data_IF_392443299337
#
_entry.id   IF_392443299337
#
_cell.length_a   1.000
_cell.length_b   1.000
_cell.length_c   1.000
_cell.angle_alpha   90.00
_cell.angle_beta   90.00
_cell.angle_gamma   90.00
#
_symmetry.space_group_name_H-M   'P 1'
#
loop_
_entity.id
_entity.type
_entity.pdbx_description
1 polymer ?
#
# COMPACT_ATOMS: atom_id res chain seq x y z
N UNK A 1 44.87 -36.05 14.23
CA UNK A 1 43.38 -35.80 14.26
C UNK A 1 42.75 -34.78 14.65
N UNK A 2 42.49 -34.23 13.66
CA UNK A 2 42.06 -32.94 13.71
C UNK A 2 40.22 -33.53 14.02
N UNK A 3 39.04 -33.68 15.11
CA UNK A 3 38.08 -33.89 14.43
C UNK A 3 37.06 -32.92 13.79
N UNK A 4 36.60 -33.33 12.46
CA UNK A 4 35.71 -32.29 11.86
C UNK A 4 34.46 -32.21 12.65
N UNK A 5 34.18 -31.11 13.30
CA UNK A 5 32.93 -30.83 13.78
C UNK A 5 31.58 -30.27 13.20
N UNK A 6 31.88 -30.27 11.82
CA UNK A 6 30.41 -29.68 11.13
C UNK A 6 29.34 -30.88 10.67
N UNK A 7 28.35 -30.69 11.77
CA UNK A 7 27.14 -31.29 11.23
C UNK A 7 25.90 -31.74 12.44
N UNK A 8 25.63 -30.51 13.05
CA UNK A 8 24.20 -30.55 13.78
C UNK A 8 23.35 -29.53 14.02
N UNK A 9 22.57 -29.13 12.45
CA UNK A 9 21.04 -28.75 12.60
C UNK A 9 20.86 -29.79 11.10
N UNK A 10 19.41 -30.27 11.36
CA UNK A 10 19.10 -30.89 10.08
C UNK A 10 18.75 -29.74 9.14
N UNK A 11 18.70 -29.18 8.22
CA UNK A 11 18.18 -28.05 7.40
C UNK A 11 16.74 -28.73 7.28
N UNK A 12 15.31 -28.31 7.92
CA UNK A 12 14.46 -28.54 7.66
C UNK A 12 13.99 -28.91 6.28
N UNK A 13 13.71 -29.84 5.45
CA UNK A 13 13.15 -29.99 4.06
C UNK A 13 12.08 -29.12 4.12
N UNK A 14 12.24 -27.36 3.51
CA UNK A 14 11.71 -26.61 3.23
C UNK A 14 11.68 -27.00 1.72
N UNK A 15 10.42 -27.06 1.10
CA UNK A 15 9.71 -26.95 -0.23
C UNK A 15 11.00 -25.28 -0.70
N UNK A 16 11.62 -25.66 -1.79
CA UNK A 16 12.02 -23.96 -2.31
C UNK A 16 10.97 -23.42 -2.62
N UNK A 17 9.72 -23.75 -2.39
CA UNK A 17 8.68 -22.82 -2.50
C UNK A 17 7.92 -21.46 -1.20
N UNK A 18 8.55 -22.13 -0.65
CA UNK A 18 8.26 -21.68 0.81
C UNK A 18 9.24 -20.29 1.45
N UNK A 19 10.03 -19.82 0.65
CA UNK A 19 11.21 -18.81 0.93
C UNK A 19 10.35 -17.68 0.06
N UNK A 20 10.52 -16.87 1.01
CA UNK A 20 10.00 -14.73 0.71
C UNK A 20 11.56 -14.51 -0.60
N UNK A 21 10.84 -14.33 -1.55
CA UNK A 21 11.84 -14.05 -2.39
C UNK A 21 11.80 -12.49 -2.65
N UNK A 22 12.24 -11.59 -2.93
CA UNK A 22 12.27 -10.31 -3.34
C UNK A 22 12.94 -10.19 -4.73
N UNK A 23 12.82 -9.83 -6.09
CA UNK A 23 13.46 -9.60 -6.92
C UNK A 23 14.22 -7.73 -6.44
N UNK A 24 15.64 -7.67 -7.38
CA UNK A 24 16.11 -5.95 -7.19
C UNK A 24 15.03 -5.54 -7.39
N UNK A 25 14.81 -5.27 -8.30
CA UNK A 25 13.62 -4.28 -9.13
C UNK A 25 12.60 -3.75 -7.97
N UNK A 26 11.97 -4.46 -7.62
CA UNK A 26 11.43 -4.13 -6.14
C UNK A 26 11.78 -3.60 -5.37
N UNK A 27 13.00 -4.21 -4.96
CA UNK A 27 14.01 -3.34 -3.77
C UNK A 27 14.30 -2.20 -4.15
N UNK A 28 14.52 -2.00 -5.41
CA UNK A 28 14.91 -0.37 -5.99
C UNK A 28 13.76 0.30 -6.13
N UNK A 29 12.14 -0.06 -6.37
CA UNK A 29 11.93 1.06 -6.68
C UNK A 29 10.80 1.23 -5.22
N UNK A 30 10.76 -0.01 -4.16
CA UNK A 30 10.09 0.50 -2.82
C UNK A 30 11.06 1.73 -2.08
N UNK A 31 12.13 1.93 -2.02
CA UNK A 31 13.27 2.64 -1.12
C UNK A 31 12.46 4.19 -1.36
N UNK A 32 11.52 4.62 -2.35
CA UNK A 32 10.69 5.93 -1.72
C UNK A 32 9.71 6.04 -1.00
N UNK A 33 9.18 4.78 -1.05
CA UNK A 33 8.04 4.43 0.04
C UNK A 33 8.94 4.31 1.27
N UNK A 34 10.08 3.87 1.70
CA UNK A 34 10.82 3.59 2.82
C UNK A 34 11.43 4.76 3.46
N UNK A 35 11.89 5.53 2.55
CA UNK A 35 12.20 6.90 2.72
C UNK A 35 11.14 7.81 3.32
N UNK A 36 9.81 7.86 2.97
CA UNK A 36 9.01 8.47 3.52
C UNK A 36 8.38 7.63 4.66
N UNK A 37 8.54 6.79 4.68
CA UNK A 37 8.02 5.51 6.03
C UNK A 37 8.99 6.31 7.27
N UNK A 38 10.20 6.04 6.93
CA UNK A 38 11.42 6.74 7.75
C UNK A 38 11.37 7.81 8.35
N UNK A 39 10.82 8.94 7.40
CA UNK A 39 10.59 10.75 8.14
C UNK A 39 9.70 11.00 8.46
N UNK A 40 8.21 9.69 8.15
CA UNK A 40 7.56 10.34 8.40
C UNK A 40 6.73 9.56 10.05
N UNK A 41 7.39 8.25 9.84
CA UNK A 41 7.08 7.03 11.57
C UNK A 41 7.56 7.07 12.47
N UNK A 42 9.00 7.42 11.93
CA UNK A 42 9.99 7.24 12.91
C UNK A 42 10.23 8.44 14.43
N UNK A 43 9.12 9.30 14.01
CA UNK A 43 9.29 10.12 15.33
C UNK A 43 8.08 9.73 16.18
N UNK A 44 6.75 8.41 15.53
CA UNK A 44 5.96 8.27 16.80
C UNK A 44 6.95 6.91 17.04
N UNK A 45 8.13 6.44 16.80
CA UNK A 45 9.40 5.81 17.83
C UNK A 45 9.78 6.52 18.46
N UNK A 46 9.90 7.63 18.49
CA UNK A 46 11.22 8.12 19.17
C UNK A 46 12.62 8.09 18.69
N UNK A 47 12.75 8.05 17.09
CA UNK A 47 13.59 7.74 16.67
C UNK A 47 14.01 8.98 15.58
N UNK A 48 15.23 8.90 15.42
CA UNK A 48 15.39 10.02 13.93
C UNK A 48 15.88 9.74 13.07
N UNK A 49 15.37 9.81 11.42
CA UNK A 49 15.83 8.86 10.83
C UNK A 49 17.69 9.81 10.25
N UNK A 50 18.02 10.55 10.92
CA UNK A 50 19.47 10.88 11.04
C UNK A 50 20.59 10.35 11.55
N UNK A 51 19.81 9.44 12.50
CA UNK A 51 20.50 8.43 13.09
C UNK A 51 20.66 7.43 12.58
N UNK A 52 22.61 7.03 12.40
CA UNK A 52 22.31 5.75 11.76
C UNK A 52 22.18 4.24 12.47
N UNK A 53 22.74 4.17 13.44
CA UNK A 53 22.03 2.95 14.68
C UNK A 53 20.52 3.01 14.60
N UNK A 54 19.56 3.60 14.09
CA UNK A 54 18.24 3.90 13.77
C UNK A 54 17.57 2.79 12.88
N UNK A 55 18.41 3.64 11.57
CA UNK A 55 18.33 2.79 10.31
C UNK A 55 19.04 1.31 10.23
N UNK A 56 20.14 1.43 10.73
CA UNK A 56 20.54 -0.14 10.20
C UNK A 56 20.50 -0.95 11.28
N UNK A 57 19.44 -1.10 12.25
CA UNK A 57 18.63 -1.80 13.50
C UNK A 57 18.05 -2.18 12.78
N UNK A 58 17.12 -1.71 12.11
CA UNK A 58 15.53 -1.95 11.39
C UNK A 58 15.35 -2.11 10.14
N UNK A 59 15.77 -1.27 9.46
CA UNK A 59 16.21 -0.90 8.06
C UNK A 59 15.94 -2.71 7.16
N UNK A 60 16.78 -3.67 7.43
CA UNK A 60 16.71 -4.86 6.69
C UNK A 60 15.37 -5.58 7.06
N UNK A 61 14.72 -5.46 7.90
CA UNK A 61 13.40 -6.23 8.01
C UNK A 61 12.17 -5.10 7.35
N UNK A 62 12.23 -3.80 7.66
CA UNK A 62 11.48 -2.81 7.06
C UNK A 62 11.86 -2.96 5.76
N UNK A 63 13.04 -3.07 4.95
CA UNK A 63 12.96 -3.11 3.54
C UNK A 63 12.14 -4.33 2.71
N UNK A 64 12.98 -5.58 3.55
CA UNK A 64 12.32 -6.73 2.92
C UNK A 64 10.87 -6.97 2.79
N UNK A 65 10.36 -6.13 3.91
CA UNK A 65 8.95 -6.67 3.55
C UNK A 65 7.97 -5.71 2.78
N UNK A 66 8.86 -4.49 3.10
CA UNK A 66 8.25 -3.04 1.75
C UNK A 66 8.31 -3.65 0.27
N UNK A 67 9.64 -4.25 0.18
CA UNK A 67 10.00 -4.71 -1.47
C UNK A 67 9.33 -6.24 -1.86
N UNK A 68 8.85 -6.77 -0.51
CA UNK A 68 8.07 -7.68 -0.87
C UNK A 68 6.93 -7.87 -1.08
N UNK A 69 6.24 -6.60 0.00
CA UNK A 69 4.51 -6.02 -0.57
C UNK A 69 4.53 -5.75 -1.91
N UNK A 70 5.58 -4.70 -2.43
CA UNK A 70 5.64 -3.97 -3.60
C UNK A 70 5.56 -4.84 -4.48
N UNK A 71 6.48 -6.31 -4.57
CA UNK A 71 6.44 -7.02 -5.67
C UNK A 71 5.05 -7.77 -5.87
N UNK A 72 4.47 -7.88 -4.73
CA UNK A 72 2.94 -8.50 -4.39
C UNK A 72 1.62 -7.60 -5.45
N UNK A 73 2.04 -6.48 -5.34
CA UNK A 73 1.15 -5.49 -5.59
C UNK A 73 1.63 -5.80 -7.64
N UNK A 74 2.52 -5.01 -7.54
CA UNK A 74 3.18 -5.38 -9.31
C UNK A 74 2.47 -6.74 -9.85
N UNK A 75 2.23 -7.91 -8.68
CA UNK A 75 1.47 -8.50 -9.53
C UNK A 75 -0.07 -8.86 -9.07
N UNK A 76 -0.48 -7.86 -8.40
CA UNK A 76 -2.08 -7.49 -8.70
C UNK A 76 -2.42 -6.68 -9.21
N UNK A 77 -1.76 -5.64 -10.28
CA UNK A 77 -1.98 -4.73 -11.07
C UNK A 77 -2.17 -5.36 -12.09
N UNK A 78 -1.06 -6.51 -12.53
CA UNK A 78 -0.71 -7.25 -14.00
C UNK A 78 -2.25 -8.21 -13.89
N UNK A 79 -2.62 -8.53 -13.08
CA UNK A 79 -3.97 -9.55 -12.84
C UNK A 79 -5.46 -8.46 -13.23
N UNK A 80 -4.98 -7.08 -12.95
CA UNK A 80 -6.21 -6.11 -13.32
C UNK A 80 -6.05 -6.13 -15.03
N UNK A 81 -5.09 -5.95 -15.59
CA UNK A 81 -4.52 -5.93 -16.76
C UNK A 81 -5.32 -7.03 -17.86
N UNK A 82 -5.76 -8.04 -17.49
CA UNK A 82 -6.09 -9.63 -17.51
C UNK A 82 -7.26 -9.20 -18.45
N UNK A 83 -7.84 -9.89 -19.61
CA UNK A 83 -9.21 -9.74 -19.82
C UNK A 83 -10.38 -10.82 -19.13
N UNK A 84 -11.43 -9.94 -18.81
CA UNK A 84 -12.02 -11.32 -17.84
C UNK A 84 -12.29 -11.90 -18.62
N UNK A 85 -12.27 -12.87 -20.17
CA UNK A 85 -12.85 -13.65 -20.54
C UNK A 85 -11.87 -14.57 -20.62
N UNK A 86 -10.88 -14.69 -20.64
CA UNK A 86 -9.87 -15.82 -20.61
C UNK A 86 -10.10 -16.75 -19.59
N UNK A 87 -10.50 -18.25 -20.05
CA UNK A 87 -10.62 -19.09 -19.12
C UNK A 87 -9.10 -18.77 -18.53
N UNK A 88 -8.62 -19.90 -16.87
CA UNK A 88 -7.39 -19.63 -16.46
C UNK A 88 -6.63 -20.37 -16.70
N UNK A 89 -6.73 -21.24 -18.04
CA UNK A 89 -6.10 -22.45 -18.72
C UNK A 89 -5.71 -21.82 -20.32
N UNK A 90 -5.68 -20.80 -20.75
CA UNK A 90 -5.19 -20.78 -22.18
C UNK A 90 -3.85 -21.08 -21.96
N UNK A 91 -3.51 -21.19 -23.57
CA UNK A 91 -1.98 -21.91 -23.46
C UNK A 91 -0.95 -20.80 -23.83
N UNK A 92 -1.73 -19.72 -23.75
CA UNK A 92 -1.02 -18.55 -23.81
C UNK A 92 -0.11 -17.53 -23.20
N UNK A 93 -0.03 -18.32 -22.19
CA UNK A 93 0.71 -18.14 -20.81
C UNK A 93 2.13 -18.87 -21.29
N UNK A 94 2.56 -19.69 -22.34
CA UNK A 94 3.51 -20.39 -22.56
C UNK A 94 4.92 -18.99 -23.35
N UNK A 95 4.33 -18.15 -23.67
CA UNK A 95 5.15 -17.83 -24.53
C UNK A 95 5.15 -15.78 -23.90
N UNK A 96 5.50 -15.90 -22.66
CA UNK A 96 6.13 -14.20 -22.34
C UNK A 96 7.01 -15.25 -21.04
N UNK A 97 7.78 -15.44 -21.65
CA UNK A 97 9.52 -15.39 -20.49
C UNK A 97 9.42 -15.33 -19.00
N UNK A 98 8.99 -16.15 -18.47
CA UNK A 98 9.63 -17.29 -17.52
C UNK A 98 8.80 -18.23 -16.94
N UNK A 99 8.90 -19.59 -16.51
CA UNK A 99 8.92 -20.29 -15.70
C UNK A 99 8.39 -20.19 -14.30
N UNK A 100 9.11 -18.96 -13.76
CA UNK A 100 9.15 -18.80 -12.50
C UNK A 100 8.10 -17.45 -12.63
N UNK A 101 8.12 -16.75 -13.52
CA UNK A 101 6.74 -16.09 -13.80
C UNK A 101 5.32 -15.96 -13.59
N UNK A 102 5.04 -17.22 -14.42
CA UNK A 102 3.83 -18.15 -14.34
C UNK A 102 3.53 -18.89 -13.01
N UNK A 103 4.43 -19.09 -12.14
CA UNK A 103 4.60 -19.88 -10.78
C UNK A 103 4.28 -18.96 -9.65
N UNK A 104 4.68 -17.30 -9.49
CA UNK A 104 4.85 -16.88 -8.90
C UNK A 104 3.50 -15.98 -8.99
N UNK A 105 2.38 -15.76 -9.85
CA UNK A 105 1.63 -15.15 -10.08
C UNK A 105 0.73 -16.68 -9.70
N UNK A 106 0.64 -17.76 -9.86
CA UNK A 106 -0.18 -18.59 -9.14
C UNK A 106 0.28 -19.18 -7.83
N UNK A 107 1.06 -18.29 -6.90
CA UNK A 107 1.64 -18.34 -5.83
C UNK A 107 0.82 -17.03 -5.18
N UNK A 108 1.07 -16.01 -5.76
CA UNK A 108 0.26 -15.13 -5.53
C UNK A 108 -1.21 -15.22 -5.69
N UNK A 109 -1.95 -15.86 -6.30
CA UNK A 109 -3.39 -16.20 -6.19
C UNK A 109 -3.58 -17.51 -5.49
N UNK A 110 -3.04 -17.99 -4.59
CA UNK A 110 -3.49 -18.81 -3.33
C UNK A 110 -3.23 -18.39 -2.21
N UNK A 111 -2.12 -17.83 -1.62
CA UNK A 111 -1.54 -17.64 -0.29
C UNK A 111 -0.57 -16.50 -0.41
N UNK A 112 -0.65 -15.40 -1.35
CA UNK A 112 0.47 -14.29 -1.11
C UNK A 112 1.56 -14.23 0.10
N UNK A 113 1.09 -13.47 0.90
CA UNK A 113 1.72 -13.93 2.47
C UNK A 113 2.34 -15.03 3.19
N UNK A 114 2.00 -16.23 2.74
CA UNK A 114 2.18 -17.25 3.44
C UNK A 114 4.19 -17.33 3.61
N UNK A 115 4.74 -16.74 2.67
CA UNK A 115 6.17 -16.78 2.54
C UNK A 115 6.82 -15.60 3.55
N UNK A 116 5.84 -14.53 3.57
CA UNK A 116 6.48 -13.24 4.59
C UNK A 116 5.82 -13.91 6.09
N UNK A 117 4.44 -14.46 6.29
CA UNK A 117 4.51 -14.88 7.51
C UNK A 117 5.48 -15.64 8.04
N UNK A 118 6.11 -16.79 7.35
CA UNK A 118 7.12 -18.03 7.88
C UNK A 118 8.21 -17.31 8.04
N UNK A 119 9.03 -15.95 7.18
CA UNK A 119 9.82 -15.34 7.98
C UNK A 119 10.16 -14.47 9.22
N UNK A 120 8.65 -13.97 9.36
CA UNK A 120 8.28 -12.96 10.43
C UNK A 120 8.09 -13.98 11.61
N UNK A 121 7.47 -14.98 11.37
CA UNK A 121 7.21 -16.06 12.81
C UNK A 121 8.79 -16.75 13.13
N UNK A 122 9.51 -16.79 12.17
CA UNK A 122 11.35 -17.79 12.29
C UNK A 122 11.61 -16.51 13.36
N UNK A 123 11.48 -15.33 12.58
CA UNK A 123 12.32 -13.97 13.24
C UNK A 123 11.23 -13.33 14.43
N UNK A 124 10.94 -14.07 15.09
CA UNK A 124 10.18 -13.89 16.38
C UNK A 124 9.19 -12.53 16.10
N UNK A 125 8.76 -12.28 14.96
CA UNK A 125 8.02 -10.57 14.86
C UNK A 125 7.04 -10.94 14.67
N UNK A 126 6.24 -11.86 14.13
CA UNK A 126 4.79 -11.92 14.00
C UNK A 126 3.73 -11.81 14.99
N UNK A 127 2.91 -11.19 14.91
CA UNK A 127 1.44 -11.00 16.07
C UNK A 127 0.25 -11.04 15.41
N UNK A 128 -0.51 -11.69 15.85
CA UNK A 128 -1.79 -11.38 15.85
C UNK A 128 -2.14 -10.21 14.58
N UNK A 129 -1.96 -9.14 15.01
CA UNK A 129 -2.39 -7.37 14.81
C UNK A 129 -1.31 -7.48 13.44
N UNK A 130 -0.17 -8.29 13.39
CA UNK A 130 0.21 -8.51 11.75
C UNK A 130 -0.54 -8.84 10.93
N UNK A 131 -0.97 -10.26 10.84
CA UNK A 131 -1.59 -10.99 10.85
C UNK A 131 -2.95 -10.52 10.16
N UNK A 132 -3.76 -9.97 11.06
CA UNK A 132 -5.01 -9.09 10.54
C UNK A 132 -4.12 -8.07 9.42
N UNK A 133 -3.57 -7.17 10.08
CA UNK A 133 -2.51 -6.11 8.57
C UNK A 133 -2.54 -6.63 7.22
N UNK A 134 -2.12 -8.04 7.01
CA UNK A 134 -2.25 -8.83 5.91
C UNK A 134 -3.49 -9.23 5.53
N UNK A 135 -4.41 -9.94 6.20
CA UNK A 135 -5.63 -10.21 5.61
C UNK A 135 -5.88 -8.73 4.91
N UNK A 136 -5.97 -7.72 5.81
CA UNK A 136 -6.53 -6.44 5.25
C UNK A 136 -5.84 -5.98 3.59
N UNK A 137 -4.82 -6.54 3.70
CA UNK A 137 -3.98 -6.00 2.01
C UNK A 137 -4.36 -7.58 1.24
N UNK A 138 -4.74 -8.68 1.26
CA UNK A 138 -5.28 -9.52 0.72
C UNK A 138 -7.08 -8.74 0.58
N UNK A 139 -7.69 -8.29 1.53
CA UNK A 139 -8.90 -8.00 1.14
C UNK A 139 -8.98 -6.60 0.01
N UNK A 140 -8.19 -5.95 0.50
CA UNK A 140 -7.76 -4.32 -0.44
C UNK A 140 -7.75 -4.85 -1.95
N UNK A 141 -6.67 -6.03 -2.53
CA UNK A 141 -6.16 -6.47 -3.61
C UNK A 141 -7.55 -7.00 -3.97
N UNK A 142 -8.43 -7.96 -3.32
CA UNK A 142 -9.45 -8.42 -4.03
C UNK A 142 -10.85 -7.29 -3.97
N UNK A 143 -11.48 -6.36 -3.44
CA UNK A 143 -11.65 -5.19 -3.83
C UNK A 143 -11.41 -4.35 -5.18
N UNK A 144 -10.05 -4.37 -4.79
CA UNK A 144 -9.64 -3.18 -5.90
C UNK A 144 -9.74 -4.28 -7.31
N UNK A 145 -9.64 -5.68 -7.46
CA UNK A 145 -9.91 -5.99 -8.77
C UNK A 145 -11.45 -6.43 -8.87
N UNK A 146 -11.88 -6.50 -8.14
CA UNK A 146 -13.63 -6.39 -7.97
C UNK A 146 -14.28 -4.95 -8.63
N UNK A 147 -13.55 -3.97 -8.07
CA UNK A 147 -14.03 -2.68 -8.37
C UNK A 147 -13.72 -2.31 -10.16
N UNK A 148 -12.19 -2.44 -10.04
CA UNK A 148 -11.86 -2.18 -11.08
C UNK A 148 -12.51 -2.97 -12.85
N UNK A 149 -12.72 -4.17 -12.08
CA UNK A 149 -13.44 -4.60 -13.22
C UNK A 149 -14.57 -4.78 -13.79
N UNK A 150 -15.91 -4.21 -12.44
CA UNK A 150 -17.18 -3.56 -12.66
C UNK A 150 -16.82 -2.52 -13.79
N UNK A 151 -15.93 -1.58 -13.20
CA UNK A 151 -15.88 -0.48 -14.33
C UNK A 151 -15.98 -0.56 -15.14
N UNK A 152 -14.91 -1.60 -16.14
CA UNK A 152 -14.19 -2.13 -17.21
C UNK A 152 -16.03 -2.62 -17.78
N UNK A 153 -16.62 -3.49 -17.16
CA UNK A 153 -17.68 -3.85 -17.45
C UNK A 153 -19.20 -3.33 -17.53
N UNK A 154 -18.56 -1.97 -17.05
CA UNK A 154 -20.25 -0.94 -16.50
C UNK A 154 -21.00 -2.14 -15.86
N UNK A 155 -20.66 -2.23 -14.99
CA UNK A 155 -21.55 -3.27 -13.92
C UNK A 155 -21.59 -2.12 -12.52
N UNK A 156 -22.87 -2.20 -11.82
CA UNK A 156 -22.81 -1.23 -10.50
C UNK A 156 -21.57 -1.75 -9.83
N UNK A 157 -21.25 -1.04 -9.00
CA UNK A 157 -20.35 -1.04 -7.71
C UNK A 157 -21.03 -0.82 -6.41
N UNK A 158 -20.26 -1.11 -5.37
CA UNK A 158 -20.36 -0.87 -3.90
C UNK A 158 -20.12 0.69 -3.43
N UNK A 159 -20.33 1.55 -2.90
CA UNK A 159 -19.79 3.07 -2.39
C UNK A 159 -19.27 2.46 -1.19
N UNK A 160 -19.34 1.06 -0.12
CA UNK A 160 -19.21 0.91 0.67
C UNK A 160 -17.89 0.23 0.64
N UNK A 161 -17.74 -0.95 -0.44
CA UNK A 161 -16.55 -1.32 -1.13
C UNK A 161 -15.64 -0.48 -1.39
N UNK A 162 -15.94 0.61 -2.28
CA UNK A 162 -14.36 2.00 -2.53
C UNK A 162 -14.26 2.29 -1.56
N UNK A 163 -14.62 2.62 -0.65
CA UNK A 163 -14.62 3.30 0.76
C UNK A 163 -14.15 2.57 1.58
N UNK A 164 -14.14 0.97 1.74
CA UNK A 164 -13.46 0.40 2.83
C UNK A 164 -11.98 0.05 1.71
N UNK A 165 -12.42 -0.24 0.40
CA UNK A 165 -10.91 -0.34 -0.24
C UNK A 165 -9.90 1.06 -0.21
N UNK A 166 -10.61 2.33 -0.17
CA UNK A 166 -9.34 2.87 0.45
C UNK A 166 -8.69 3.23 1.84
N UNK A 167 -9.58 2.48 2.80
CA UNK A 167 -9.22 2.65 4.03
C UNK A 167 -8.41 1.40 4.39
N UNK A 168 -8.52 0.44 3.68
CA UNK A 168 -6.99 -0.82 3.14
C UNK A 168 -6.07 -0.22 2.56
N UNK A 169 -5.57 0.61 1.79
CA UNK A 169 -4.79 0.92 0.42
C UNK A 169 -3.22 0.96 1.39
N UNK A 170 -3.23 1.76 2.42
CA UNK A 170 -1.86 2.18 3.25
C UNK A 170 -1.58 0.91 4.40
N UNK A 171 -2.18 -0.55 3.59
CA UNK A 171 -1.79 -1.98 4.68
C UNK A 171 -0.11 -2.28 4.80
N UNK A 172 0.71 -1.48 3.63
CA UNK A 172 1.92 -1.78 3.38
C UNK A 172 2.44 -1.09 4.85
N UNK A 173 2.10 0.37 4.89
CA UNK A 173 2.65 1.41 6.06
C UNK A 173 2.38 0.73 7.41
N UNK A 174 1.28 0.04 7.93
CA UNK A 174 0.94 -0.84 9.22
C UNK A 174 1.40 -1.25 9.47
N UNK A 175 1.57 -2.50 8.49
CA UNK A 175 2.56 -3.59 8.74
C UNK A 175 4.04 -3.10 9.54
N UNK A 176 4.74 -2.12 8.48
CA UNK A 176 6.14 -1.46 8.61
C UNK A 176 5.69 -1.40 9.84
N UNK A 177 5.18 -0.12 10.54
CA UNK A 177 4.77 0.06 11.62
C UNK A 177 4.51 -0.56 13.07
N UNK A 178 4.04 -1.75 12.84
CA UNK A 178 3.68 -3.04 13.66
C UNK A 178 5.28 -3.47 13.74
N UNK A 179 5.48 -3.95 12.69
CA UNK A 179 6.98 -4.24 12.71
C UNK A 179 7.98 -3.72 13.20
N UNK A 180 8.05 -2.27 13.22
CA UNK A 180 8.96 -1.01 14.21
C UNK A 180 8.62 -1.53 15.61
N UNK A 181 7.34 -1.02 15.62
CA UNK A 181 7.06 -2.15 17.69
C UNK A 181 7.52 -2.89 18.06
N UNK A 182 7.53 -3.88 17.06
CA UNK A 182 8.21 -5.49 17.46
C UNK A 182 9.54 -5.78 17.49
N UNK A 183 10.20 -4.99 16.93
CA UNK A 183 11.52 -5.01 16.49
C UNK A 183 12.38 -4.34 18.02
N UNK A 184 11.31 -3.31 18.52
CA UNK A 184 12.07 -2.45 19.46
C UNK A 184 11.85 -2.93 21.06
N UNK A 185 10.64 -3.89 21.32
CA UNK A 185 9.97 -4.65 21.70
C UNK A 185 9.12 -3.61 22.93
N UNK A 186 8.66 -2.69 22.20
CA UNK A 186 7.18 -1.79 22.70
C UNK A 186 6.17 -1.88 22.67
N UNK A 187 4.88 -1.54 22.96
CA UNK A 187 3.70 -1.80 23.28
C UNK A 187 3.48 -0.98 22.58
N UNK A 188 2.28 -1.51 20.91
CA UNK A 188 1.56 -0.40 20.42
C UNK A 188 0.73 0.44 20.64
N UNK A 189 0.79 1.89 20.56
CA UNK A 189 0.57 2.97 21.02
C UNK A 189 -0.77 3.21 19.83
N UNK A 190 -2.26 2.76 20.14
CA UNK A 190 -3.38 2.71 19.87
C UNK A 190 -3.57 4.04 19.30
N UNK A 191 -3.47 5.20 19.98
CA UNK A 191 -3.53 6.58 19.53
C UNK A 191 -2.68 6.64 18.45
N UNK A 192 -1.78 6.69 18.26
CA UNK A 192 -0.67 6.59 17.04
C UNK A 192 -1.26 5.66 15.63
N UNK A 193 -1.73 4.86 16.12
CA UNK A 193 -2.26 3.68 15.26
C UNK A 193 -3.40 4.56 14.15
N UNK A 194 -4.24 4.59 15.47
CA UNK A 194 -5.62 5.34 14.85
C UNK A 194 -4.56 6.91 14.21
N UNK A 195 -4.34 7.89 14.99
CA UNK A 195 -3.93 8.62 13.83
C UNK A 195 -3.35 8.66 12.87
N UNK A 196 -2.22 7.56 12.63
CA UNK A 196 -1.80 7.19 11.35
C UNK A 196 -2.69 6.69 10.35
N UNK A 197 -3.40 5.96 10.54
CA UNK A 197 -4.41 5.48 9.68
C UNK A 197 -5.49 6.38 8.99
N UNK A 198 -5.45 7.65 9.86
CA UNK A 198 -6.32 8.78 9.36
C UNK A 198 -5.64 9.45 8.38
N UNK A 199 -4.69 9.86 8.78
CA UNK A 199 -3.94 10.60 7.75
C UNK A 199 -3.03 10.02 6.69
N UNK A 200 -2.93 8.51 6.70
CA UNK A 200 -2.76 7.73 5.79
C UNK A 200 -4.30 7.74 4.50
N UNK A 201 -5.54 7.70 5.27
CA UNK A 201 -6.29 7.98 4.67
C UNK A 201 -6.13 9.05 3.38
N UNK A 202 -5.78 10.25 4.37
CA UNK A 202 -6.02 11.53 3.37
C UNK A 202 -4.82 12.00 2.41
N UNK A 203 -3.85 11.02 2.64
CA UNK A 203 -2.61 11.13 2.00
C UNK A 203 -3.01 9.97 0.64
N UNK A 204 -3.77 8.99 0.83
CA UNK A 204 -4.05 7.99 -0.48
C UNK A 204 -5.51 8.88 -1.18
N UNK A 205 -6.18 9.92 -0.46
CA UNK A 205 -7.09 10.76 -1.26
C UNK A 205 -6.54 11.82 -2.35
N UNK A 206 -5.52 12.41 -1.57
CA UNK A 206 -4.67 12.79 -2.34
C UNK A 206 -3.60 12.68 -3.57
N UNK A 207 -3.09 11.39 -3.13
CA UNK A 207 -2.65 10.73 -4.70
C UNK A 207 -3.39 10.46 -5.71
N UNK A 208 -4.52 9.87 -5.33
CA UNK A 208 -5.25 9.26 -6.16
C UNK A 208 -6.33 10.75 -7.09
N UNK A 209 -6.26 11.64 -6.07
CA UNK A 209 -6.63 13.01 -6.58
C UNK A 209 -5.42 14.07 -8.14
N UNK A 210 -4.26 13.55 -7.26
CA UNK A 210 -3.30 13.78 -8.29
C UNK A 210 -3.09 12.87 -9.39
N UNK A 211 -3.10 11.87 -9.57
CA UNK A 211 -2.88 10.16 -10.57
C UNK A 211 -4.49 9.98 -11.25
N UNK A 212 -5.62 10.77 -11.14
CA UNK A 212 -6.85 10.43 -11.87
C UNK A 212 -6.73 10.26 -13.01
N UNK A 213 -5.94 10.89 -13.66
CA UNK A 213 -6.16 10.47 -15.31
C UNK A 213 -5.32 9.35 -15.35
N UNK A 214 -4.34 9.45 -15.17
CA UNK A 214 -3.37 7.98 -15.76
C UNK A 214 -4.21 6.79 -14.87
N UNK A 215 -4.60 7.16 -13.32
CA UNK A 215 -5.32 5.99 -13.29
C UNK A 215 -6.80 5.52 -14.02
N UNK A 216 -7.51 6.65 -14.45
CA UNK A 216 -8.47 6.24 -15.43
C UNK A 216 -7.75 5.11 -16.61
N UNK A 217 -6.30 5.78 -17.20
CA UNK A 217 -5.51 4.88 -18.68
C UNK A 217 -5.39 3.80 -17.72
N UNK A 218 -4.74 3.78 -16.77
CA UNK A 218 -4.14 2.16 -16.41
C UNK A 218 -5.20 1.35 -15.86
N UNK A 219 -6.53 1.52 -15.43
CA UNK A 219 -7.47 0.76 -14.91
C UNK A 219 -7.47 0.49 -13.22
N UNK A 220 -6.62 1.35 -12.93
CA UNK A 220 -6.00 1.73 -11.41
C UNK A 220 -6.95 1.92 -10.46
N UNK A 221 -6.81 1.36 -9.01
CA UNK A 221 -8.00 2.07 -8.11
C UNK A 221 -8.19 3.20 -8.09
N UNK A 222 -9.12 4.05 -7.67
CA UNK A 222 -8.95 5.67 -7.72
C UNK A 222 -10.77 5.85 -7.13
N UNK A 223 -10.33 6.50 -5.58
CA UNK A 223 -11.50 6.92 -5.11
C UNK A 223 -12.23 7.65 -5.42
N UNK A 224 -11.76 8.72 -6.80
CA UNK A 224 -12.72 9.41 -7.68
C UNK A 224 -13.69 8.62 -8.47
N UNK A 225 -12.67 7.88 -9.36
CA UNK A 225 -13.38 7.15 -10.26
C UNK A 225 -14.48 6.56 -9.68
N UNK A 226 -14.64 5.49 -8.14
CA UNK A 226 -15.74 5.15 -7.45
C UNK A 226 -16.43 5.74 -7.27
N UNK A 227 -16.52 7.28 -7.11
CA UNK A 227 -17.92 8.24 -6.51
C UNK A 227 -18.02 8.64 -7.43
N UNK A 228 -17.62 8.76 -8.79
CA UNK A 228 -18.22 8.86 -10.00
C UNK A 228 -18.89 7.81 -10.92
N UNK A 229 -18.60 6.12 -10.75
CA UNK A 229 -19.57 5.49 -11.07
C UNK A 229 -20.66 5.05 -9.81
N UNK A 230 -20.70 5.40 -8.80
CA UNK A 230 -21.85 5.43 -8.03
C UNK A 230 -22.40 6.90 -7.52
N UNK A 231 -21.92 7.83 -7.69
CA UNK A 231 -22.90 8.77 -7.47
C UNK A 231 -23.32 9.97 -8.54
N UNK A 232 -22.27 9.31 -9.79
CA UNK A 232 -22.70 10.34 -10.92
C UNK A 232 -21.59 11.65 -11.00
N UNK A 233 -21.38 11.91 -12.37
CA UNK A 233 -20.25 12.91 -12.72
C UNK A 233 -20.86 14.50 -11.64
N UNK A 234 -21.85 14.83 -11.33
CA UNK A 234 -22.30 16.08 -10.89
C UNK A 234 -22.22 15.86 -9.52
N UNK A 235 -22.33 14.86 -8.56
CA UNK A 235 -22.45 14.39 -7.21
C UNK A 235 -21.47 14.13 -6.92
N UNK A 236 -20.80 13.76 -7.82
CA UNK A 236 -19.16 12.95 -6.85
C UNK A 236 -18.25 13.92 -6.50
N UNK A 237 -17.65 14.74 -7.37
CA UNK A 237 -17.10 16.00 -6.20
C UNK A 237 -17.54 16.94 -5.00
N UNK A 238 -19.09 16.67 -5.02
CA UNK A 238 -19.47 17.15 -3.59
C UNK A 238 -19.20 15.81 -2.60
N UNK A 239 -19.59 14.75 -2.93
CA UNK A 239 -19.82 13.13 -2.20
C UNK A 239 -18.16 13.83 -1.54
N UNK A 240 -17.80 13.33 -2.87
CA UNK A 240 -15.87 13.07 -2.12
C UNK A 240 -15.33 14.67 -1.38
N UNK A 241 -15.93 15.44 -1.70
CA UNK A 241 -15.32 16.88 -0.71
C UNK A 241 -16.23 16.95 0.79
N UNK A 242 -16.96 16.20 0.94
CA UNK A 242 -17.58 15.66 2.11
C UNK A 242 -17.17 14.93 3.04
N UNK A 243 -16.84 13.96 2.56
CA UNK A 243 -15.84 12.63 2.67
C UNK A 243 -14.39 12.52 3.05
N UNK A 244 -14.02 13.46 2.09
CA UNK A 244 -12.79 14.28 3.01
C UNK A 244 -13.17 15.11 4.06
N UNK A 245 -14.02 16.29 4.31
CA UNK A 245 -14.27 16.81 5.60
C UNK A 245 -14.27 16.15 6.58
N UNK A 246 -14.88 14.75 6.69
CA UNK A 246 -15.26 14.33 7.59
C UNK A 246 -13.48 13.58 7.92
N UNK A 247 -13.32 13.16 7.19
CA UNK A 247 -11.84 12.76 7.38
C UNK A 247 -10.64 13.87 7.97
N UNK A 248 -10.73 14.78 7.37
CA UNK A 248 -9.80 15.96 8.31
C UNK A 248 -10.56 16.72 9.56
N UNK A 249 -12.02 16.89 9.77
CA UNK A 249 -12.37 16.80 11.65
C UNK A 249 -12.01 15.80 12.32
N UNK A 250 -11.80 14.00 12.12
CA UNK A 250 -11.07 12.94 12.68
C UNK A 250 -9.65 13.71 12.86
N UNK A 251 -9.31 13.70 11.86
CA UNK A 251 -7.91 14.07 11.97
C UNK A 251 -7.51 15.27 13.15
N UNK A 252 -8.15 16.21 12.75
CA UNK A 252 -7.15 17.73 13.46
C UNK A 252 -8.12 17.36 15.22
N UNK A 253 -9.26 15.94 15.54
CA UNK A 253 -9.14 15.62 16.84
C UNK A 253 -7.94 15.35 17.44
N UNK A 254 -7.63 14.00 16.92
CA UNK A 254 -6.62 13.41 16.90
C UNK A 254 -5.43 13.61 17.18
N UNK A 255 -4.93 14.66 16.10
CA UNK A 255 -3.91 15.47 16.08
C UNK A 255 -3.44 16.20 17.71
N UNK A 256 -4.75 16.75 17.67
CA UNK A 256 -5.14 17.42 19.40
C UNK A 256 -4.87 16.51 20.50
N UNK A 257 -4.44 15.19 20.41
CA UNK A 257 -4.29 14.58 21.22
C UNK A 257 -3.14 13.99 21.48
N UNK A 258 -2.15 14.23 20.39
CA UNK A 258 -1.12 13.74 20.54
C UNK A 258 0.06 14.39 21.54
N UNK A 259 0.78 14.06 22.21
CA UNK A 259 1.68 14.59 22.25
C UNK A 259 2.51 16.00 21.47
N UNK A 260 1.95 17.51 22.21
CA UNK A 260 2.32 18.24 21.69
C UNK A 260 3.87 18.30 20.67
N UNK A 261 4.82 18.00 20.71
CA UNK A 261 5.91 18.07 20.15
C UNK A 261 6.41 16.70 19.17
N UNK A 262 5.33 16.09 19.42
CA UNK A 262 5.04 15.18 18.09
C UNK A 262 4.03 15.76 16.89
N UNK A 263 2.87 15.95 17.47
CA UNK A 263 1.82 17.04 16.95
C UNK A 263 2.65 18.13 15.97
N UNK A 264 3.95 18.86 17.00
CA UNK A 264 4.58 19.96 15.78
C UNK A 264 5.38 19.07 14.46
N UNK A 265 5.86 17.65 15.53
CA UNK A 265 7.22 17.09 14.10
C UNK A 265 6.25 16.99 13.28
N UNK A 266 5.28 16.32 13.24
CA UNK A 266 4.50 15.72 12.28
C UNK A 266 3.62 16.63 11.48
N UNK A 267 3.12 18.10 11.92
CA UNK A 267 2.66 19.15 11.41
C UNK A 267 4.43 19.65 10.01
N UNK A 268 5.42 19.45 10.73
CA UNK A 268 6.37 20.07 10.20
C UNK A 268 6.41 19.37 8.49
N UNK A 269 6.63 17.65 8.88
CA UNK A 269 6.98 17.12 8.13
C UNK A 269 5.65 16.82 6.73
N UNK A 270 4.63 16.92 7.51
CA UNK A 270 3.67 17.39 6.28
C UNK A 270 4.00 19.14 5.38
N UNK A 271 4.34 19.75 6.17
CA UNK A 271 4.45 20.67 5.22
C UNK A 271 5.83 20.49 4.13
N UNK A 272 7.24 19.60 4.69
CA UNK A 272 7.92 19.25 4.21
C UNK A 272 7.61 18.88 2.62
N UNK A 273 6.52 17.84 3.10
CA UNK A 273 6.09 16.53 1.73
C UNK A 273 5.21 17.79 0.88
N UNK A 274 4.69 18.52 1.15
CA UNK A 274 4.02 19.15 0.17
C UNK A 274 4.74 20.13 -0.52
N UNK A 275 5.85 20.47 0.28
CA UNK A 275 7.31 21.55 -0.58
C UNK A 275 7.82 20.58 -1.65
N UNK A 276 8.06 19.76 -1.26
CA UNK A 276 8.79 18.64 -2.19
C UNK A 276 7.80 18.27 -3.32
N UNK A 277 6.83 18.13 -3.31
CA UNK A 277 5.50 17.86 -4.02
C UNK A 277 5.34 19.42 -4.99
N UNK A 278 5.89 20.80 -4.76
CA UNK A 278 5.91 21.55 -5.23
C UNK A 278 5.09 22.93 -5.60
N UNK A 279 4.53 22.60 -3.97
CA UNK A 279 3.68 23.31 -3.54
C UNK A 279 4.36 24.25 -2.42
N UNK A 280 4.70 25.61 -2.90
CA UNK A 280 5.33 26.69 -1.78
C UNK A 280 4.48 27.44 -1.15
N UNK A 281 3.57 27.38 -1.26
CA UNK A 281 2.41 28.21 -0.15
C UNK A 281 0.92 27.98 -0.03
N UNK A 282 0.32 27.53 1.41
CA UNK A 282 -1.06 26.99 1.57
C UNK A 282 -0.72 26.50 2.70
N UNK A 283 -2.30 25.75 3.07
CA UNK A 283 -2.16 25.01 4.62
C UNK A 283 -1.08 23.87 4.51
N UNK A 284 -0.95 23.63 5.99
CA UNK A 284 0.06 22.20 5.90
C UNK A 284 -0.35 20.96 5.86
N UNK A 285 -2.00 20.91 5.13
CA UNK A 285 -2.40 19.99 4.28
C UNK A 285 -2.39 20.05 3.52
N UNK A 286 -2.18 21.07 2.41
CA UNK A 286 -2.40 21.40 1.35
C UNK A 286 -3.46 21.66 1.08
N UNK A 287 -4.30 22.56 -0.05
CA UNK A 287 -5.08 22.50 -1.03
C UNK A 287 -5.66 21.48 -1.93
N UNK A 288 -7.07 21.01 -1.42
CA UNK A 288 -7.55 19.81 -2.03
C UNK A 288 -7.74 20.52 -3.41
N UNK A 289 -7.44 19.91 -4.20
CA UNK A 289 -8.42 19.71 -6.16
C UNK A 289 -8.64 19.06 -6.35
N UNK A 290 -10.16 18.61 -6.35
CA UNK A 290 -10.48 17.98 -7.58
C UNK A 290 -10.68 18.05 -8.57
N UNK A 291 -9.87 17.04 -9.55
CA UNK A 291 -9.87 17.21 -10.81
C UNK A 291 -10.98 17.32 -11.66
N UNK A 292 -11.33 17.79 -12.88
CA UNK A 292 -12.36 17.68 -13.60
C UNK A 292 -12.34 16.14 -14.22
N UNK A 293 -13.98 15.39 -13.83
CA UNK A 293 -14.16 14.60 -14.27
C UNK A 293 -14.27 13.72 -15.32
N UNK A 294 -14.00 12.51 -14.92
CA UNK A 294 -14.03 12.06 -16.46
C UNK A 294 -15.36 11.35 -16.72
N UNK A 295 -16.68 11.73 -17.59
CA UNK A 295 -17.75 11.11 -17.51
C UNK A 295 -17.45 9.45 -18.39
N UNK A 296 -17.25 9.88 -19.32
CA UNK A 296 -16.99 8.58 -19.94
C UNK A 296 -15.57 8.12 -19.99
N UNK A 297 -14.60 6.99 -19.18
CA UNK A 297 -13.68 6.57 -19.16
C UNK A 297 -13.14 5.64 -20.69
N UNK A 298 -14.31 4.95 -21.28
CA UNK A 298 -13.95 4.33 -22.23
C UNK A 298 -13.58 5.48 -23.84
N UNK A 299 -14.12 6.36 -23.79
CA UNK A 299 -13.78 7.48 -25.05
C UNK A 299 -12.78 7.98 -24.04
N UNK A 300 -12.21 8.28 -22.96
CA UNK A 300 -10.95 8.76 -22.59
C UNK A 300 -10.02 8.04 -22.94
N UNK A 301 -10.08 6.59 -22.65
CA UNK A 301 -8.95 5.58 -22.83
C UNK A 301 -8.72 5.52 -24.07
N UNK A 302 -9.68 5.24 -24.90
CA UNK A 302 -9.30 5.56 -26.57
C UNK A 302 -8.45 7.01 -26.82
N UNK A 303 -9.00 7.71 -26.51
CA UNK A 303 -8.24 9.10 -26.59
C UNK A 303 -6.51 8.61 -26.88
N UNK A 304 -6.28 7.99 -25.61
CA UNK A 304 -5.01 7.87 -25.47
C UNK A 304 -4.14 6.97 -26.05
N UNK A 305 -4.82 6.05 -26.42
CA UNK A 305 -4.62 4.69 -27.33
C UNK A 305 -3.79 4.98 -28.76
N UNK A 306 -4.77 6.07 -28.92
CA UNK A 306 -4.51 6.76 -30.60
C UNK A 306 -3.07 7.99 -30.53
N UNK A 307 -2.34 7.84 -29.25
CA UNK A 307 -1.06 9.28 -29.44
C UNK A 307 -0.11 7.92 -28.86
#
# INVERSE_FOLDING_TARGET
MVGNAAQLYPEPDLDPLDDAMVGMDSMMRSNSTLEDFCRSYFMFHNMEASQPRSIFSYLPILSFTESYIYQLDGFNEKLLQLPSSVPVFSKDFEDVDSKLGAKSVRMFRKDPFRPLLIVLERQGLLTERIEEELRCGEEYWALERELCSALVSNKEISIKDATRAIHLKSFDYRIMNLLLYQLRGEKVNELHMEFLSVSELLVEVSDDLFDYEDDVVENNFNILRMFVKYYGPSAAPIMLAKFITEAEEKYDGLLKALDPELSMKYQKRCEEATSEGGKTYGPSLGTWHIPPVIEDEARYRAAFSQA
#
